data_IF_291050199741
#
_entry.id   IF_291050199741
#
_cell.length_a   1.000
_cell.length_b   1.000
_cell.length_c   1.000
_cell.angle_alpha   90.00
_cell.angle_beta   90.00
_cell.angle_gamma   90.00
#
_symmetry.space_group_name_H-M   'P 1'
#
loop_
_entity.id
_entity.type
_entity.pdbx_description
1 polymer ?
#
# COMPACT_ATOMS: atom_id res chain seq x y z
N UNK A 1 29.73 4.48 -3.40
CA UNK A 1 28.38 3.75 -4.88
C UNK A 1 30.01 3.68 -5.58
N UNK A 2 31.06 4.68 -5.52
CA UNK A 2 31.96 4.65 -6.65
C UNK A 2 33.18 3.41 -6.02
N UNK A 3 33.29 2.95 -4.56
CA UNK A 3 34.25 1.51 -4.21
C UNK A 3 33.38 0.59 -4.33
N UNK A 4 32.29 0.76 -4.14
CA UNK A 4 31.14 -0.31 -3.63
C UNK A 4 30.35 -0.70 -4.56
N UNK A 5 30.00 -0.01 -5.89
CA UNK A 5 28.95 0.03 -6.80
C UNK A 5 27.89 0.31 -5.89
N UNK A 6 26.56 0.29 -7.02
CA UNK A 6 25.29 0.47 -6.71
C UNK A 6 24.32 -0.17 -5.54
N UNK A 7 24.72 -1.38 -5.64
CA UNK A 7 23.81 -2.30 -4.79
C UNK A 7 24.51 -2.16 -3.04
N UNK A 8 25.23 -1.42 -3.06
CA UNK A 8 25.90 -0.59 -1.79
C UNK A 8 24.74 0.59 -0.84
N UNK A 9 23.99 1.13 -1.70
CA UNK A 9 23.39 2.07 -1.52
C UNK A 9 21.68 1.72 -1.52
N UNK A 10 21.10 2.15 -0.31
CA UNK A 10 19.66 2.15 -0.28
C UNK A 10 18.98 3.20 0.56
N UNK A 11 18.03 3.63 -0.16
CA UNK A 11 17.00 4.82 0.39
C UNK A 11 15.76 4.17 1.02
N UNK A 12 16.02 4.84 1.76
CA UNK A 12 14.30 4.40 3.02
C UNK A 12 13.79 5.46 3.61
N UNK A 13 12.67 5.69 2.85
CA UNK A 13 11.34 6.63 3.50
C UNK A 13 10.49 6.45 1.83
N UNK A 14 9.71 7.45 2.01
CA UNK A 14 8.06 7.55 1.12
C UNK A 14 6.97 7.65 2.29
N UNK A 15 6.60 8.59 2.34
CA UNK A 15 5.23 8.31 3.49
C UNK A 15 4.30 8.55 4.00
N UNK A 16 4.36 9.49 4.87
CA UNK A 16 3.18 10.32 6.16
C UNK A 16 3.00 11.65 5.43
N UNK A 17 1.38 11.78 5.80
CA UNK A 17 0.83 12.93 5.79
C UNK A 17 1.88 14.21 5.91
N UNK A 18 1.73 15.23 4.66
CA UNK A 18 2.54 16.57 4.47
C UNK A 18 4.18 15.73 4.07
N UNK A 19 4.40 14.73 3.91
CA UNK A 19 5.58 14.75 3.49
C UNK A 19 5.75 13.92 1.46
N UNK A 20 4.86 13.59 1.02
CA UNK A 20 4.21 12.78 0.09
C UNK A 20 5.36 13.39 -1.33
N UNK A 21 6.24 14.34 -1.23
CA UNK A 21 7.04 14.66 -2.68
C UNK A 21 8.60 14.00 -2.37
N UNK A 22 8.75 14.09 -0.96
CA UNK A 22 10.13 13.12 -0.28
C UNK A 22 10.36 11.74 -1.21
N UNK A 23 9.51 10.93 -1.10
CA UNK A 23 9.23 9.65 -1.79
C UNK A 23 9.89 9.49 -3.31
N UNK A 24 9.62 10.84 -3.85
CA UNK A 24 9.83 10.96 -5.38
C UNK A 24 11.25 11.78 -5.68
N UNK A 25 11.83 12.58 -4.66
CA UNK A 25 12.84 13.10 -4.89
C UNK A 25 14.03 11.89 -4.26
N UNK A 26 14.15 11.79 -3.18
CA UNK A 26 14.89 10.30 -2.81
C UNK A 26 14.79 9.43 -4.30
N UNK A 27 13.72 8.80 -4.36
CA UNK A 27 13.90 7.62 -5.36
C UNK A 27 14.57 8.33 -6.44
N UNK A 28 14.57 9.44 -6.82
CA UNK A 28 15.54 9.86 -8.07
C UNK A 28 16.72 9.90 -7.91
N UNK A 29 17.20 10.46 -6.49
CA UNK A 29 18.78 10.13 -6.51
C UNK A 29 18.83 9.20 -6.30
N UNK A 30 18.06 7.94 -5.62
CA UNK A 30 18.46 6.42 -5.88
C UNK A 30 18.54 5.81 -7.07
N UNK A 31 17.77 6.45 -8.21
CA UNK A 31 17.92 5.85 -9.42
C UNK A 31 19.63 6.40 -10.08
N UNK A 32 19.93 7.73 -10.01
CA UNK A 32 20.63 8.34 -10.38
C UNK A 32 21.99 7.90 -10.00
N UNK A 33 22.11 7.06 -9.01
CA UNK A 33 23.30 6.26 -8.39
C UNK A 33 23.18 4.85 -8.81
N UNK A 34 22.37 4.25 -10.05
CA UNK A 34 21.99 3.20 -10.17
C UNK A 34 21.86 2.57 -9.14
N UNK A 35 20.99 2.69 -8.33
CA UNK A 35 20.22 1.72 -6.98
C UNK A 35 18.88 1.14 -7.55
N UNK A 36 18.38 -0.17 -7.41
CA UNK A 36 17.22 -0.10 -6.90
C UNK A 36 17.10 -0.34 -5.95
N UNK A 37 16.70 -0.36 -4.38
CA UNK A 37 16.86 -0.74 -3.27
C UNK A 37 16.05 0.19 -2.35
N UNK A 38 15.04 0.61 -2.79
CA UNK A 38 13.76 1.50 -1.90
C UNK A 38 13.07 0.58 -0.87
N UNK A 39 13.91 0.64 0.08
CA UNK A 39 13.00 0.06 1.23
C UNK A 39 11.42 1.56 1.98
N UNK A 40 10.65 0.37 2.10
CA UNK A 40 9.07 1.24 2.67
C UNK A 40 7.88 0.76 3.58
N UNK A 41 7.54 1.37 4.05
CA UNK A 41 6.38 0.52 4.87
C UNK A 41 5.22 -0.25 3.80
N UNK A 42 5.22 0.30 2.78
CA UNK A 42 4.11 0.30 1.84
C UNK A 42 4.39 -1.47 1.41
N UNK A 43 5.65 -2.11 1.00
CA UNK A 43 6.40 -3.43 1.50
C UNK A 43 6.42 -4.38 2.40
N UNK A 44 6.07 -3.53 3.24
CA UNK A 44 5.32 -4.80 4.67
C UNK A 44 3.86 -4.51 4.99
N UNK A 45 3.19 -3.79 4.43
CA UNK A 45 2.29 -3.85 4.18
C UNK A 45 0.65 -4.62 2.95
N UNK A 46 1.11 -3.96 1.81
CA UNK A 46 0.45 -4.23 0.82
C UNK A 46 1.38 -5.17 -0.33
N UNK A 47 2.40 -5.81 0.70
CA UNK A 47 2.70 -7.06 -0.52
C UNK A 47 1.88 -7.94 -1.69
N UNK A 48 1.28 -8.92 -0.80
CA UNK A 48 0.46 -10.09 -0.86
C UNK A 48 -0.77 -9.03 -1.83
N UNK A 49 -0.86 -8.43 -1.50
CA UNK A 49 -2.18 -7.60 -2.41
C UNK A 49 -1.46 -7.28 -3.70
N UNK A 50 -0.56 -6.36 -3.52
CA UNK A 50 0.06 -6.43 -4.80
C UNK A 50 0.94 -7.33 -5.75
N UNK A 51 1.02 -8.65 -5.38
CA UNK A 51 1.09 -9.76 -5.74
C UNK A 51 -0.10 -10.21 -6.55
N UNK A 52 -0.93 -10.54 -5.60
CA UNK A 52 -2.37 -10.76 -6.27
C UNK A 52 -2.93 -9.90 -7.34
N UNK A 53 -2.85 -8.96 -7.45
CA UNK A 53 -3.35 -7.90 -8.22
C UNK A 53 -2.48 -8.12 -9.57
N UNK A 54 -1.19 -8.38 -9.41
CA UNK A 54 -0.20 -9.09 -10.68
C UNK A 54 -0.80 -9.78 -11.23
N UNK A 55 -0.90 -10.94 -10.45
CA UNK A 55 -1.63 -12.38 -11.24
C UNK A 55 -2.54 -12.48 -11.71
N UNK A 56 -3.67 -11.62 -11.37
CA UNK A 56 -4.95 -12.07 -11.47
C UNK A 56 -5.49 -10.54 -12.60
N UNK A 57 -4.78 -9.31 -12.42
CA UNK A 57 -5.34 -8.43 -13.34
C UNK A 57 -4.16 -8.24 -14.30
N UNK A 58 -2.88 -8.42 -13.85
CA UNK A 58 -2.12 -8.39 -15.03
C UNK A 58 -0.81 -7.06 -14.44
N UNK A 59 -1.65 -6.41 -13.61
CA UNK A 59 0.02 -5.17 -13.00
C UNK A 59 0.01 -5.33 -11.34
N UNK A 60 0.57 -4.97 -11.01
CA UNK A 60 0.61 -5.06 -9.74
C UNK A 60 0.54 -3.60 -9.09
N UNK A 61 0.04 -2.91 -9.89
CA UNK A 61 -0.55 -1.33 -9.60
C UNK A 61 -1.94 -0.97 -9.72
N UNK A 62 -2.67 -2.40 -9.85
CA UNK A 62 -3.59 -2.05 -10.01
C UNK A 62 -4.57 -2.56 -9.11
N UNK A 63 -4.84 -1.08 -8.35
CA UNK A 63 -5.89 -1.25 -6.68
C UNK A 63 -7.07 -1.14 -7.47
N UNK A 64 -8.01 -2.00 -6.54
CA UNK A 64 -9.60 -2.22 -6.46
C UNK A 64 -10.52 -1.34 -5.72
N UNK A 65 -10.61 0.13 -5.78
CA UNK A 65 -11.23 0.31 -4.57
C UNK A 65 -12.71 0.62 -4.85
N UNK A 66 -13.50 0.68 -3.72
CA UNK A 66 -14.58 0.97 -4.12
C UNK A 66 -15.37 1.78 -4.66
N UNK A 67 -16.57 2.13 -5.27
CA UNK A 67 -17.20 2.66 -5.69
C UNK A 67 -18.66 3.14 -4.90
N UNK A 68 -18.35 3.35 -4.01
CA UNK A 68 -19.20 3.26 -2.75
C UNK A 68 -20.30 4.29 -3.23
N UNK A 69 -20.27 5.16 -3.92
CA UNK A 69 -21.29 6.20 -4.38
C UNK A 69 -22.54 5.67 -5.22
N UNK A 70 -22.51 4.35 -5.85
CA UNK A 70 -23.17 3.40 -6.51
C UNK A 70 -23.52 2.41 -5.98
N UNK A 71 -23.25 1.73 -4.55
CA UNK A 71 -23.06 1.36 -4.20
C UNK A 71 -24.36 0.96 -3.33
N UNK A 72 -25.07 -0.10 -3.42
CA UNK A 72 -26.17 -0.58 -2.13
C UNK A 72 -25.42 -1.38 -1.17
N UNK A 73 -24.48 -1.70 -1.42
CA UNK A 73 -23.83 -2.29 -0.20
C UNK A 73 -22.31 -2.03 -0.20
N UNK A 74 -21.84 -1.74 1.16
CA UNK A 74 -20.37 -2.01 1.36
C UNK A 74 -20.33 -3.13 2.32
N UNK A 75 -19.16 -3.77 1.89
CA UNK A 75 -18.62 -4.86 2.26
C UNK A 75 -17.27 -4.11 3.15
N UNK A 76 -16.93 -4.07 4.32
CA UNK A 76 -15.75 -3.29 5.10
C UNK A 76 -15.36 -4.55 5.71
N UNK A 77 -14.01 -4.74 4.83
CA UNK A 77 -13.02 -5.88 5.65
C UNK A 77 -11.90 -5.29 6.54
N UNK A 78 -11.36 -5.95 7.75
CA UNK A 78 -10.32 -5.85 8.51
C UNK A 78 -9.75 -4.05 8.33
N UNK A 79 -11.09 -3.14 8.23
CA UNK A 79 -11.36 -1.51 8.49
C UNK A 79 -11.86 -1.12 9.41
N UNK A 80 -10.74 -0.48 10.26
CA UNK A 80 -11.75 1.01 10.98
C UNK A 80 -11.59 2.03 10.24
N UNK A 81 -12.43 2.49 9.33
CA UNK A 81 -12.89 3.47 8.97
C UNK A 81 -13.09 4.73 9.45
N UNK A 82 -13.45 4.64 10.50
CA UNK A 82 -14.24 5.76 11.41
C UNK A 82 -13.14 6.35 12.55
N UNK A 83 -11.78 5.82 12.34
CA UNK A 83 -10.77 5.84 12.74
C UNK A 83 -9.37 5.90 11.95
N UNK A 84 -8.90 5.10 11.08
CA UNK A 84 -8.25 4.75 9.97
C UNK A 84 -8.02 5.50 8.79
N UNK A 85 -9.64 6.24 8.49
CA UNK A 85 -9.80 6.60 7.19
C UNK A 85 -9.65 5.91 5.92
N UNK A 86 -8.44 5.56 5.38
CA UNK A 86 -8.14 4.81 4.41
C UNK A 86 -8.80 5.16 2.64
N UNK A 87 -9.59 5.72 3.28
CA UNK A 87 -10.86 6.11 1.84
C UNK A 87 -11.59 7.51 2.21
N UNK A 88 -11.64 8.62 1.06
CA UNK A 88 -12.08 9.87 1.05
C UNK A 88 -13.07 10.07 1.80
N UNK A 89 -13.58 11.02 3.22
CA UNK A 89 -14.58 10.98 3.69
C UNK A 89 -15.43 9.63 4.49
N UNK A 90 -14.13 8.98 4.53
CA UNK A 90 -14.57 7.31 5.51
C UNK A 90 -15.76 7.58 6.38
N UNK A 91 -14.91 8.43 7.19
CA UNK A 91 -16.69 8.41 8.42
C UNK A 91 -18.12 8.62 7.76
N UNK A 92 -17.73 9.75 6.78
CA UNK A 92 -19.31 9.89 6.46
C UNK A 92 -19.95 9.35 5.25
N UNK A 93 -19.35 8.50 4.57
CA UNK A 93 -19.51 7.26 3.60
C UNK A 93 -20.13 6.14 4.62
N UNK A 94 -19.62 5.87 5.61
CA UNK A 94 -19.96 5.10 6.62
C UNK A 94 -21.13 5.20 7.23
N UNK A 95 -21.63 6.01 7.78
CA UNK A 95 -22.81 6.65 8.59
C UNK A 95 -23.66 7.26 7.27
N UNK A 96 -23.36 6.84 6.52
CA UNK A 96 -24.75 7.13 5.40
C UNK A 96 -25.20 6.09 4.82
N UNK A 97 -23.90 4.84 4.62
CA UNK A 97 -24.45 3.65 4.58
C UNK A 97 -25.57 2.93 6.11
N UNK A 98 -24.57 3.33 7.45
CA UNK A 98 -25.48 3.20 8.38
C UNK A 98 -26.91 3.96 8.82
N UNK A 99 -27.35 4.76 8.02
CA UNK A 99 -28.32 5.52 8.25
C UNK A 99 -29.56 5.80 7.02
N UNK A 100 -29.03 4.88 5.86
CA UNK A 100 -29.17 5.11 4.96
C UNK A 100 -30.53 3.19 4.65
N UNK A 101 -32.00 2.70 4.72
CA UNK A 101 -32.53 1.99 4.85
C UNK A 101 -32.25 1.54 3.16
N UNK A 102 -31.88 2.06 3.08
CA UNK A 102 -31.50 1.28 1.34
C UNK A 102 -30.54 0.76 0.78
N UNK A 103 -30.01 1.16 1.60
CA UNK A 103 -28.11 0.78 1.88
C UNK A 103 -27.90 -0.32 2.85
N UNK A 104 -26.67 -0.95 2.48
CA UNK A 104 -26.37 -1.77 3.90
C UNK A 104 -25.06 -1.94 4.12
N UNK A 105 -24.77 -1.64 5.35
CA UNK A 105 -23.46 -1.98 6.17
C UNK A 105 -22.77 -3.06 6.30
N UNK A 106 -21.88 -4.04 5.54
CA UNK A 106 -21.34 -5.17 6.44
C UNK A 106 -19.97 -4.79 6.58
N UNK A 107 -19.45 -5.43 8.15
CA UNK A 107 -18.41 -5.26 8.61
C UNK A 107 -17.71 -6.59 8.85
N UNK A 108 -16.73 -6.40 8.56
CA UNK A 108 -16.13 -8.29 8.88
C UNK A 108 -15.15 -7.44 9.82
N UNK A 109 -14.56 -7.58 11.03
CA UNK A 109 -13.51 -7.74 11.67
C UNK A 109 -13.46 -8.03 13.60
N UNK A 110 -12.35 -9.19 13.88
CA UNK A 110 -12.47 -9.63 14.66
C UNK A 110 -13.01 -8.85 16.15
N UNK A 111 -12.84 -7.45 16.09
CA UNK A 111 -13.12 -6.37 16.69
C UNK A 111 -14.38 -5.59 16.93
N UNK A 112 -15.34 -5.42 17.32
CA UNK A 112 -16.53 -4.16 17.41
C UNK A 112 -15.77 -3.65 17.41
N UNK A 113 -15.06 -2.89 16.20
CA UNK A 113 -14.99 -1.72 16.88
C UNK A 113 -16.09 -0.79 16.04
N UNK A 114 -15.19 1.13 16.12
CA UNK A 114 -16.59 2.09 15.97
C UNK A 114 -17.00 2.09 14.44
N UNK A 115 -16.31 1.26 13.53
CA UNK A 115 -16.99 1.07 12.37
C UNK A 115 -17.80 -0.11 12.21
N UNK A 116 -17.57 -1.24 13.22
CA UNK A 116 -18.95 -2.06 13.10
C UNK A 116 -19.95 -1.80 14.10
N UNK A 117 -19.52 -1.23 15.24
CA UNK A 117 -20.73 -0.35 15.98
C UNK A 117 -21.86 0.31 14.59
N UNK A 118 -21.75 0.55 13.66
CA UNK A 118 -22.30 0.79 12.80
C UNK A 118 -23.16 0.15 11.91
N UNK A 119 -22.13 -0.88 11.65
CA UNK A 119 -22.57 -1.92 10.77
C UNK A 119 -24.42 -2.81 11.11
N UNK A 120 -24.72 -3.36 9.58
CA UNK A 120 -25.94 -3.72 9.90
C UNK A 120 -25.61 -5.03 9.97
N UNK A 121 -24.59 -6.12 9.82
CA UNK A 121 -24.11 -6.96 9.96
C UNK A 121 -22.67 -6.67 10.37
N UNK A 122 -22.34 -7.47 11.32
CA UNK A 122 -20.89 -7.60 12.35
C UNK A 122 -20.51 -9.20 12.21
N UNK A 123 -19.70 -9.36 11.25
CA UNK A 123 -19.31 -10.99 10.93
C UNK A 123 -17.48 -11.18 12.21
N UNK A 124 -17.92 -11.15 13.81
CA UNK A 124 -16.41 -10.90 14.08
C UNK A 124 -14.97 -12.19 13.66
N UNK A 125 -14.83 -12.55 12.77
CA UNK A 125 -13.98 -13.43 12.02
C UNK A 125 -12.87 -13.19 12.64
N UNK A 126 -12.59 -14.66 12.94
CA UNK A 126 -11.37 -15.20 13.77
C UNK A 126 -10.03 -14.66 13.15
N UNK A 127 -8.99 -13.81 13.84
CA UNK A 127 -7.83 -13.61 12.77
C UNK A 127 -6.99 -14.97 11.90
N UNK A 128 -6.49 -14.60 11.18
CA UNK A 128 -6.09 -15.05 10.23
C UNK A 128 -6.97 -16.47 9.73
N UNK A 129 -8.00 -16.33 9.63
CA UNK A 129 -9.22 -17.44 9.15
C UNK A 129 -10.08 -17.06 8.13
N UNK A 130 -9.79 -15.44 7.50
CA UNK A 130 -10.30 -14.57 6.63
C UNK A 130 -10.46 -15.62 4.98
N UNK A 131 -9.43 -16.23 4.79
CA UNK A 131 -9.27 -17.11 3.60
C UNK A 131 -10.14 -18.59 3.46
N UNK A 132 -10.23 -19.06 4.50
CA UNK A 132 -11.10 -20.41 4.96
C UNK A 132 -12.79 -19.21 4.52
N UNK A 133 -13.33 -18.20 5.66
CA UNK A 133 -14.33 -17.67 5.34
C UNK A 133 -14.43 -17.13 3.74
N UNK A 134 -13.70 -16.46 2.88
CA UNK A 134 -13.98 -16.03 1.72
C UNK A 134 -14.25 -17.01 0.89
N UNK A 135 -13.41 -18.52 0.86
CA UNK A 135 -13.66 -19.81 -0.03
C UNK A 135 -14.86 -20.32 0.92
N UNK A 136 -15.40 -20.38 1.59
CA UNK A 136 -16.71 -20.55 2.47
C UNK A 136 -17.95 -19.86 1.24
N UNK A 137 -17.73 -18.97 1.41
CA UNK A 137 -18.79 -17.66 0.52
C UNK A 137 -18.69 -18.14 -0.61
N UNK A 138 -17.39 -17.95 -1.55
CA UNK A 138 -17.44 -18.22 -2.99
C UNK A 138 -18.58 -19.69 -3.33
N UNK A 139 -18.05 -20.56 -2.32
CA UNK A 139 -18.44 -22.34 -2.22
C UNK A 139 -19.86 -21.89 -1.99
N UNK A 140 -20.65 -21.14 -1.24
CA UNK A 140 -21.84 -21.01 -1.45
C UNK A 140 -22.74 -20.39 -2.39
N UNK A 141 -22.11 -19.18 -2.65
CA UNK A 141 -22.64 -18.90 -3.79
C UNK A 141 -22.57 -19.75 -5.24
N UNK A 142 -21.54 -20.34 -5.08
CA UNK A 142 -21.28 -21.16 -6.63
C UNK A 142 -22.38 -22.09 -6.49
N UNK A 143 -22.94 -23.02 -5.19
CA UNK A 143 -23.61 -24.13 -4.79
C UNK A 143 -25.31 -23.80 -5.23
N UNK A 144 -25.12 -22.30 -5.01
CA UNK A 144 -26.94 -21.80 -4.75
C UNK A 144 -27.47 -21.04 -5.92
N UNK A 145 -26.11 -21.31 -7.38
CA UNK A 145 -25.95 -20.27 -8.34
C UNK A 145 -26.37 -18.74 -8.18
N UNK A 146 -25.80 -18.33 -7.72
CA UNK A 146 -25.98 -16.35 -7.33
C UNK A 146 -24.43 -15.78 -7.64
N UNK A 147 -23.80 -16.50 -8.74
CA UNK A 147 -22.65 -15.91 -9.40
C UNK A 147 -23.05 -15.46 -10.76
N UNK A 148 -22.49 -14.16 -10.92
CA UNK A 148 -22.41 -13.80 -12.29
C UNK A 148 -22.09 -14.16 -13.19
N UNK A 149 -22.60 -15.64 -14.11
CA UNK A 149 -22.12 -16.59 -14.98
C UNK A 149 -21.83 -15.47 -16.20
N UNK A 150 -22.65 -14.63 -16.65
CA UNK A 150 -22.61 -13.84 -17.87
C UNK A 150 -20.73 -13.09 -17.57
N UNK A 151 -20.94 -12.17 -16.46
CA UNK A 151 -19.33 -11.93 -16.30
C UNK A 151 -18.33 -12.46 -16.01
N UNK A 152 -18.63 -13.94 -15.51
CA UNK A 152 -17.66 -14.82 -15.73
C UNK A 152 -16.84 -14.87 -16.96
N UNK A 153 -18.01 -15.74 -17.85
CA UNK A 153 -17.75 -15.85 -18.98
C UNK A 153 -17.23 -15.10 -20.02
N UNK A 154 -17.38 -13.44 -19.72
CA UNK A 154 -16.79 -13.11 -20.64
C UNK A 154 -15.42 -11.61 -20.66
N UNK A 155 -15.72 -11.56 -18.93
CA UNK A 155 -14.18 -10.82 -18.26
C UNK A 155 -13.41 -11.47 -17.63
N UNK A 156 -13.40 -12.94 -17.95
CA UNK A 156 -12.61 -13.53 -16.80
C UNK A 156 -11.85 -14.58 -17.41
N UNK A 157 -10.62 -15.26 -17.03
CA UNK A 157 -9.94 -16.66 -18.17
C UNK A 157 -9.60 -17.43 -16.81
N UNK A 158 -9.92 -18.87 -16.96
CA UNK A 158 -9.13 -19.97 -16.41
C UNK A 158 -10.25 -20.06 -15.18
N UNK A 159 -11.00 -19.61 -15.18
CA UNK A 159 -12.48 -19.78 -13.93
C UNK A 159 -12.64 -21.48 -13.49
N UNK A 160 -12.92 -21.86 -14.37
CA UNK A 160 -13.57 -23.34 -14.63
C UNK A 160 -12.32 -24.43 -14.24
N UNK A 161 -11.27 -23.74 -14.43
CA UNK A 161 -10.14 -24.40 -13.76
C UNK A 161 -9.73 -24.24 -12.19
N UNK A 162 -10.63 -23.20 -11.52
CA UNK A 162 -9.79 -23.11 -10.27
C UNK A 162 -11.28 -23.46 -9.58
N UNK A 163 -12.43 -23.57 -10.29
CA UNK A 163 -13.90 -23.82 -10.01
C UNK A 163 -14.06 -25.46 -9.06
N UNK A 164 -13.24 -26.29 -9.24
CA UNK A 164 -13.37 -27.38 -8.69
C UNK A 164 -12.70 -27.35 -6.81
N UNK A 165 -12.15 -26.44 -6.87
CA UNK A 165 -11.32 -25.78 -5.55
C UNK A 165 -12.41 -25.35 -4.58
N UNK A 166 -13.27 -25.40 -4.91
CA UNK A 166 -14.89 -24.29 -4.44
C UNK A 166 -15.81 -25.58 -4.00
N UNK A 167 -15.80 -26.59 -5.15
CA UNK A 167 -16.74 -27.65 -4.93
C UNK A 167 -16.76 -28.60 -3.63
N UNK A 168 -17.54 -29.20 -2.93
CA UNK A 168 -17.39 -30.38 -2.01
C UNK A 168 -16.72 -29.30 -0.54
N UNK A 169 -16.67 -28.12 -0.75
CA UNK A 169 -16.45 -27.67 0.51
C UNK A 169 -16.75 -27.86 1.89
N UNK A 170 -16.95 -28.13 3.16
CA UNK A 170 -17.22 -28.61 4.19
C UNK A 170 -18.13 -26.60 4.69
N UNK A 171 -18.89 -26.33 4.58
CA UNK A 171 -19.11 -24.79 4.97
C UNK A 171 -18.75 -24.56 6.40
N UNK A 172 -19.57 -25.90 6.98
CA UNK A 172 -19.69 -25.82 8.60
C UNK A 172 -18.39 -25.42 8.70
N UNK A 173 -17.86 -27.03 8.52
CA UNK A 173 -15.91 -27.11 9.05
C UNK A 173 -15.18 -25.80 9.29
N UNK A 174 -15.78 -25.05 8.04
CA UNK A 174 -14.48 -23.98 7.51
C UNK A 174 -15.26 -22.63 8.34
N UNK A 175 -16.50 -22.23 8.10
CA UNK A 175 -16.96 -20.74 9.05
C UNK A 175 -17.04 -21.46 10.78
N UNK A 176 -16.81 -22.64 11.59
CA UNK A 176 -16.57 -23.33 12.50
C UNK A 176 -15.30 -22.85 13.10
N UNK A 177 -14.49 -23.37 12.19
CA UNK A 177 -12.98 -22.43 12.33
C UNK A 177 -12.65 -20.83 12.21
N UNK A 178 -13.56 -20.48 11.43
CA UNK A 178 -13.16 -19.08 11.68
C UNK A 178 -14.31 -18.56 12.65
N UNK A 179 -14.63 -19.34 13.44
CA UNK A 179 -15.83 -18.83 14.92
C UNK A 179 -17.27 -17.79 14.27
N UNK A 180 -17.75 -18.30 13.04
CA UNK A 180 -18.92 -17.53 12.61
C UNK A 180 -20.14 -18.79 12.39
N UNK A 181 -21.22 -18.35 12.45
CA UNK A 181 -22.53 -19.02 12.85
C UNK A 181 -22.70 -19.12 11.07
N UNK A 182 -23.17 -20.24 10.52
CA UNK A 182 -23.59 -20.47 8.91
C UNK A 182 -24.26 -19.91 8.51
N UNK A 183 -25.56 -19.36 9.29
CA UNK A 183 -27.02 -18.70 8.71
C UNK A 183 -26.41 -17.23 8.23
N UNK A 184 -26.06 -16.67 9.16
CA UNK A 184 -25.49 -15.16 9.02
C UNK A 184 -24.74 -15.00 7.22
N UNK A 185 -23.90 -16.00 7.42
CA UNK A 185 -22.52 -16.00 6.07
C UNK A 185 -23.59 -16.43 4.94
N UNK A 186 -24.76 -17.50 5.23
CA UNK A 186 -25.30 -17.70 3.90
C UNK A 186 -26.57 -16.60 3.53
N UNK A 187 -27.04 -15.72 4.48
CA UNK A 187 -27.86 -14.68 4.18
C UNK A 187 -27.00 -13.34 3.71
N UNK A 188 -25.64 -13.40 4.54
CA UNK A 188 -24.55 -12.04 3.38
C UNK A 188 -24.41 -12.64 1.79
N UNK A 189 -24.09 -13.96 1.60
CA UNK A 189 -23.75 -14.44 0.11
C UNK A 189 -25.24 -14.34 -0.86
N UNK A 190 -26.08 -14.37 -0.23
CA UNK A 190 -27.33 -14.12 -1.10
C UNK A 190 -27.64 -12.72 -1.50
N UNK A 191 -27.34 -11.61 -0.72
CA UNK A 191 -27.47 -10.71 -0.48
C UNK A 191 -25.86 -9.66 -1.33
N UNK A 192 -24.84 -11.09 -1.37
CA UNK A 192 -23.73 -10.66 -2.43
C UNK A 192 -24.12 -10.92 -3.75
N UNK A 193 -25.10 -11.62 -3.93
CA UNK A 193 -25.64 -12.35 -5.39
C UNK A 193 -26.22 -11.36 -5.85
N UNK A 194 -27.07 -10.87 -4.71
CA UNK A 194 -28.36 -9.77 -5.76
C UNK A 194 -28.11 -8.22 -5.54
N UNK A 195 -27.38 -7.74 -4.76
CA UNK A 195 -27.30 -6.29 -4.36
C UNK A 195 -26.04 -5.85 -5.42
N UNK A 196 -25.79 -4.63 -5.87
CA UNK A 196 -24.87 -3.74 -6.37
C UNK A 196 -23.86 -3.38 -4.77
N UNK A 197 -22.75 -4.07 -4.95
CA UNK A 197 -22.17 -4.00 -3.45
C UNK A 197 -20.65 -3.39 -4.26
N UNK A 198 -19.99 -3.21 -3.54
CA UNK A 198 -18.41 -2.97 -3.42
C UNK A 198 -17.79 -2.95 -1.80
N UNK A 199 -16.87 -3.59 -2.41
CA UNK A 199 -15.51 -4.12 -1.31
C UNK A 199 -14.66 -3.21 -0.49
N UNK A 200 -14.47 -2.95 0.64
CA UNK A 200 -12.96 -2.18 0.89
C UNK A 200 -12.22 -2.90 1.85
N UNK A 201 -11.28 -3.67 1.68
CA UNK A 201 -10.17 -3.95 2.50
C UNK A 201 -8.82 -3.16 3.02
N UNK A 202 -8.83 -3.97 4.56
CA UNK A 202 -7.09 -2.68 4.71
C UNK A 202 -6.25 -3.44 5.66
N UNK A 203 -5.32 -2.82 6.47
CA UNK A 203 -4.08 -3.42 7.01
C UNK A 203 -5.01 -4.65 7.63
N UNK A 204 -5.80 -5.11 7.93
CA UNK A 204 -6.42 -6.16 9.18
C UNK A 204 -6.25 -7.40 7.90
N UNK A 205 -6.31 -7.09 6.76
CA UNK A 205 -6.57 -8.19 5.97
C UNK A 205 -4.33 -8.61 5.25
N UNK A 206 -4.16 -7.33 4.95
CA UNK A 206 -3.26 -7.05 4.49
C UNK A 206 -1.83 -7.44 5.07
N UNK A 207 -2.18 -7.13 6.14
CA UNK A 207 -0.81 -7.80 7.27
C UNK A 207 -1.25 -8.80 7.84
N UNK A 208 -1.44 -9.91 7.61
CA UNK A 208 -2.38 -10.79 7.71
C UNK A 208 -1.23 -12.18 7.62
N UNK A 209 -1.33 -13.33 7.96
CA UNK A 209 -0.35 -14.53 7.78
C UNK A 209 -0.71 -14.83 6.04
N UNK A 210 -1.99 -14.68 5.84
CA UNK A 210 -2.25 -15.61 4.53
C UNK A 210 -2.70 -14.59 3.29
N UNK A 211 -2.02 -13.16 4.03
CA UNK A 211 -2.79 -11.84 3.24
C UNK A 211 -2.44 -11.89 1.71
N UNK A 212 -1.88 -13.02 1.09
CA UNK A 212 -2.24 -13.30 -0.52
C UNK A 212 -2.99 -14.08 -0.72
N UNK A 213 -2.82 -15.22 -0.45
CA UNK A 213 -4.43 -15.76 -0.90
C UNK A 213 -5.66 -15.16 -0.27
N UNK A 214 -5.56 -14.38 0.82
CA UNK A 214 -7.15 -13.34 0.83
C UNK A 214 -7.53 -12.76 0.37
N UNK A 215 -6.59 -11.81 -0.17
CA UNK A 215 -5.95 -11.07 -1.31
C UNK A 215 -6.86 -11.17 -2.41
N UNK A 216 -6.60 -12.49 -3.00
CA UNK A 216 -6.47 -13.36 -3.82
C UNK A 216 -7.77 -13.63 -4.09
N UNK A 217 -8.37 -14.25 -2.96
CA UNK A 217 -10.32 -14.88 -2.61
C UNK A 217 -10.90 -13.73 -2.64
N UNK A 218 -10.47 -12.18 -2.16
CA UNK A 218 -11.74 -11.55 -2.36
C UNK A 218 -11.40 -10.75 -3.61
N UNK A 219 -10.20 -10.80 -4.74
CA UNK A 219 -10.51 -10.34 -5.85
C UNK A 219 -11.28 -11.23 -6.54
N UNK A 220 -11.57 -12.26 -6.51
CA UNK A 220 -11.85 -13.60 -7.00
C UNK A 220 -13.39 -13.40 -6.98
N UNK A 221 -14.02 -13.02 -5.47
CA UNK A 221 -15.31 -12.77 -5.00
C UNK A 221 -16.14 -11.72 -5.69
N UNK A 222 -15.15 -10.83 -5.55
CA UNK A 222 -16.03 -9.85 -6.40
C UNK A 222 -16.14 -10.00 -7.97
N UNK A 223 -15.19 -10.67 -8.66
CA UNK A 223 -15.22 -11.45 -10.08
C UNK A 223 -16.89 -12.69 -9.93
N UNK A 224 -16.62 -13.28 -9.18
CA UNK A 224 -17.85 -14.52 -9.41
C UNK A 224 -18.81 -13.88 -9.12
N UNK A 225 -18.92 -12.75 -8.37
CA UNK A 225 -20.40 -11.57 -8.20
C UNK A 225 -20.39 -10.57 -9.38
N UNK A 226 -19.61 -10.48 -10.25
CA UNK A 226 -19.79 -9.56 -11.37
C UNK A 226 -19.40 -7.98 -10.36
N UNK A 227 -18.78 -7.55 -10.24
CA UNK A 227 -18.58 -6.33 -9.52
C UNK A 227 -17.26 -6.11 -9.12
N UNK A 228 -16.05 -6.40 -10.21
CA UNK A 228 -15.09 -5.50 -10.70
C UNK A 228 -15.13 -4.87 -11.60
N UNK A 229 -14.48 -4.04 -12.00
CA UNK A 229 -14.77 -3.20 -12.83
C UNK A 229 -16.24 -2.48 -13.57
N UNK A 230 -17.08 -2.48 -12.79
CA UNK A 230 -18.45 -1.82 -12.94
C UNK A 230 -18.56 -0.93 -11.65
N UNK A 231 -19.54 -0.14 -12.44
CA UNK A 231 -20.04 1.20 -11.47
C UNK A 231 -21.02 0.57 -10.35
N UNK A 232 -20.53 0.76 -8.80
CA UNK A 232 -21.01 0.40 -7.74
C UNK A 232 -20.13 -0.96 -7.25
N UNK A 233 -19.27 -1.61 -7.86
CA UNK A 233 -18.46 -2.44 -7.56
C UNK A 233 -17.30 -2.06 -7.06
N UNK A 234 -16.15 -2.51 -7.28
CA UNK A 234 -14.70 -1.85 -7.23
C UNK A 234 -14.04 -1.71 -8.67
N UNK A 235 -13.66 -1.01 -8.55
CA UNK A 235 -13.17 0.02 -10.10
C UNK A 235 -11.44 0.46 -9.67
N UNK A 236 -10.93 0.20 -10.98
CA UNK A 236 -9.18 0.61 -11.22
C UNK A 236 -9.40 1.95 -11.23
N UNK A 237 -8.66 3.07 -10.40
CA UNK A 237 -9.27 4.18 -10.99
C UNK A 237 -7.84 5.22 -11.46
N UNK A 238 -7.67 5.40 -11.99
CA UNK A 238 -6.83 5.87 -13.05
C UNK A 238 -5.51 6.94 -11.61
N UNK A 239 -4.29 7.22 -12.26
CA UNK A 239 -3.58 8.14 -11.73
C UNK A 239 -2.62 9.08 -11.95
N UNK A 240 -2.84 10.43 -11.16
CA UNK A 240 -1.97 11.50 -11.51
C UNK A 240 0.10 10.94 -10.77
N UNK A 241 0.09 10.37 -9.75
CA UNK A 241 1.27 10.40 -9.49
C UNK A 241 1.36 8.64 -9.11
N UNK A 242 1.91 7.82 -9.44
CA UNK A 242 2.01 6.87 -9.52
C UNK A 242 2.96 6.09 -7.68
N UNK A 243 2.05 5.72 -7.48
CA UNK A 243 2.51 4.76 -5.86
C UNK A 243 4.13 3.90 -6.42
N UNK A 244 3.94 3.43 -7.13
CA UNK A 244 5.31 2.73 -7.95
C UNK A 244 5.09 1.84 -9.37
N UNK A 245 5.82 0.76 -9.50
CA UNK A 245 5.91 0.58 -10.72
C UNK A 245 5.84 -0.82 -10.93
N UNK A 246 4.76 -1.55 -11.52
CA UNK A 246 5.00 -2.99 -12.14
C UNK A 246 6.36 -3.20 -11.86
N UNK A 247 6.90 -4.51 -11.59
CA UNK A 247 8.11 -5.34 -11.54
C UNK A 247 7.76 -6.75 -12.02
N UNK A 248 8.89 -6.84 -12.97
CA UNK A 248 8.33 -8.65 -13.47
C UNK A 248 9.38 -9.60 -12.52
N UNK A 249 9.35 -9.98 -11.43
CA UNK A 249 10.40 -10.92 -11.18
C UNK A 249 10.95 -12.11 -11.80
N UNK A 250 10.67 -12.41 -13.10
CA UNK A 250 11.69 -13.20 -14.21
C UNK A 250 12.40 -12.17 -15.29
N UNK A 251 12.31 -10.73 -14.64
CA UNK A 251 13.18 -9.80 -15.47
C UNK A 251 15.00 -10.02 -15.01
N UNK A 252 15.85 -10.37 -15.62
CA UNK A 252 17.27 -10.52 -14.92
C UNK A 252 17.99 -9.42 -15.00
N UNK A 253 17.20 -7.74 -15.24
CA UNK A 253 17.26 -6.72 -14.83
C UNK A 253 16.93 -6.31 -13.01
N UNK A 254 15.77 -7.15 -12.84
CA UNK A 254 14.92 -6.54 -11.67
C UNK A 254 16.00 -7.56 -10.74
N UNK A 255 16.34 -6.13 -9.86
CA UNK A 255 17.14 -6.84 -8.20
C UNK A 255 16.18 -7.75 -7.41
N UNK A 256 16.74 -8.55 -6.41
CA UNK A 256 16.25 -9.08 -5.55
C UNK A 256 17.50 -8.57 -3.87
N UNK A 257 17.06 -8.50 -3.11
CA UNK A 257 17.31 -8.74 -1.89
C UNK A 257 18.66 -9.82 -1.92
N UNK A 258 20.06 -9.31 -1.19
CA UNK A 258 21.37 -10.23 -1.51
C UNK A 258 21.59 -11.13 -0.93
N UNK A 259 20.75 -11.20 0.35
CA UNK A 259 21.19 -12.25 1.69
C UNK A 259 20.18 -13.02 1.61
N UNK A 260 18.87 -12.77 1.61
CA UNK A 260 17.81 -13.57 1.76
C UNK A 260 16.79 -13.34 0.54
N UNK A 261 17.41 -13.21 -0.60
CA UNK A 261 16.34 -13.35 -1.90
C UNK A 261 15.16 -12.86 -2.02
N UNK A 262 14.64 -11.52 -1.20
CA UNK A 262 13.17 -11.43 -2.00
C UNK A 262 13.02 -10.64 -2.74
N UNK A 263 12.20 -10.86 -3.97
CA UNK A 263 11.60 -9.87 -4.86
C UNK A 263 11.70 -8.46 -4.66
N UNK A 264 12.01 -7.26 -5.20
CA UNK A 264 11.12 -6.18 -5.28
C UNK A 264 9.93 -6.29 -5.78
N UNK A 265 8.85 -5.95 -5.13
CA UNK A 265 7.42 -5.79 -5.68
C UNK A 265 7.14 -4.16 -5.73
N UNK A 266 6.50 -3.53 -7.19
CA UNK A 266 6.38 -2.45 -6.95
C UNK A 266 7.05 -1.28 -7.12
N UNK A 267 8.45 -1.86 -6.92
CA UNK A 267 9.70 -1.00 -6.92
C UNK A 267 9.89 -0.53 -5.69
N UNK A 268 9.84 -1.52 -4.82
CA UNK A 268 9.51 -1.56 -3.03
C UNK A 268 10.29 -2.90 -2.52
N UNK A 269 11.31 -2.59 -1.83
CA UNK A 269 11.88 -4.03 -0.70
C UNK A 269 11.71 -3.71 1.03
N UNK A 270 11.22 -5.12 0.83
CA UNK A 270 10.61 -4.88 1.97
C UNK A 270 11.55 -4.69 3.00
N UNK A 271 11.12 -3.84 4.62
CA UNK A 271 12.19 -3.58 5.40
C UNK A 271 12.13 -4.20 6.12
N UNK A 272 11.65 -5.55 6.61
CA UNK A 272 11.79 -6.07 7.51
C UNK A 272 13.33 -7.30 6.99
N UNK A 273 13.82 -7.07 6.37
CA UNK A 273 14.69 -7.84 6.33
C UNK A 273 16.08 -7.13 5.98
N UNK A 274 15.89 -5.49 6.05
CA UNK A 274 16.75 -4.88 5.82
C UNK A 274 17.91 -4.92 6.82
N UNK A 275 17.88 -5.24 7.90
CA UNK A 275 18.94 -5.65 9.03
C UNK A 275 19.96 -6.70 8.72
N UNK A 276 19.59 -7.53 7.43
CA UNK A 276 20.13 -8.92 7.31
C UNK A 276 21.29 -7.87 6.22
N UNK A 277 20.50 -7.56 4.84
CA UNK A 277 21.44 -7.06 3.88
C UNK A 277 22.29 -6.33 4.25
N UNK A 278 22.42 -5.54 5.60
CA UNK A 278 23.51 -4.45 6.17
C UNK A 278 25.08 -5.65 7.25
N UNK A 279 23.53 -6.43 7.31
CA UNK A 279 24.81 -7.34 8.47
C UNK A 279 25.64 -8.22 7.81
N UNK A 280 25.12 -8.78 6.34
CA UNK A 280 25.86 -9.56 5.62
C UNK A 280 26.98 -9.68 5.51
N UNK A 281 27.77 -10.54 5.10
CA UNK A 281 29.18 -10.83 4.85
C UNK A 281 29.24 -10.37 3.12
N UNK A 282 28.24 -10.37 2.35
CA UNK A 282 28.25 -10.88 0.89
C UNK A 282 28.82 -9.16 0.89
N UNK A 283 29.63 -9.01 -0.67
CA UNK A 283 30.33 -8.08 -0.61
C UNK A 283 29.63 -6.87 -1.44
N UNK A 284 28.15 -7.04 -1.98
CA UNK A 284 27.41 -6.23 -2.39
C UNK A 284 25.86 -5.81 -1.38
N UNK A 285 26.62 -6.25 -0.03
CA UNK A 285 25.89 -5.64 1.17
C UNK A 285 25.47 -4.18 1.25
N UNK A 286 24.44 -3.88 1.60
CA UNK A 286 24.20 -2.39 2.35
C UNK A 286 24.84 -1.82 2.85
N UNK A 287 25.49 -0.43 2.49
CA UNK A 287 26.59 0.69 3.42
C UNK A 287 26.16 1.35 3.40
N UNK A 288 25.40 2.05 2.65
CA UNK A 288 24.89 3.71 2.76
C UNK A 288 23.35 3.55 2.18
N UNK A 289 23.18 4.36 3.83
CA UNK A 289 21.31 4.64 3.65
C UNK A 289 21.52 6.04 3.62
N UNK A 290 20.00 6.40 2.76
CA UNK A 290 19.63 7.69 3.12
C UNK A 290 18.07 7.40 3.93
N UNK A 291 17.56 7.82 4.84
CA UNK A 291 16.21 7.49 5.83
C UNK A 291 16.12 9.29 5.69
N UNK A 292 14.50 9.01 5.17
CA UNK A 292 13.91 10.48 4.73
C UNK A 292 12.41 10.07 5.38
N UNK A 293 11.98 10.84 6.01
CA UNK A 293 10.20 11.05 6.88
C UNK A 293 10.35 9.48 6.83
N UNK A 294 10.93 8.73 8.19
CA UNK A 294 10.81 7.38 8.64
C UNK A 294 11.68 7.01 9.76
N UNK A 295 10.96 6.51 10.73
CA UNK A 295 12.15 6.01 11.85
C UNK A 295 12.20 4.44 12.20
N UNK A 296 13.25 4.04 11.29
CA UNK A 296 12.99 2.97 11.36
C UNK A 296 13.35 2.13 12.11
N UNK A 297 13.92 2.29 13.33
CA UNK A 297 14.07 1.78 14.51
C UNK A 297 12.95 2.08 15.56
N UNK A 298 11.65 2.65 14.98
CA UNK A 298 10.68 2.62 15.82
C UNK A 298 9.46 1.89 14.80
N UNK A 299 9.67 1.41 13.36
CA UNK A 299 8.54 1.98 12.67
C UNK A 299 8.40 0.51 12.09
N UNK A 300 9.28 -0.49 12.19
CA UNK A 300 9.77 -1.69 11.63
C UNK A 300 9.64 -2.69 12.88
N UNK A 301 9.70 -4.02 12.73
CA UNK A 301 10.07 -5.07 13.31
C UNK A 301 11.66 -4.97 13.83
N UNK A 302 11.77 -6.00 14.86
CA UNK A 302 13.23 -6.18 15.63
C UNK A 302 13.68 -4.68 15.86
N UNK A 303 13.38 -3.82 16.94
CA UNK A 303 14.34 -2.69 17.16
C UNK A 303 16.05 -3.02 17.23
N UNK A 304 15.88 -3.89 17.82
CA UNK A 304 17.27 -4.66 18.27
C UNK A 304 18.21 -5.15 16.83
N UNK A 305 17.90 -5.46 16.04
CA UNK A 305 18.35 -5.96 14.46
C UNK A 305 18.74 -4.68 14.05
N UNK A 306 17.91 -3.68 13.71
CA UNK A 306 17.87 -2.51 13.21
C UNK A 306 19.03 -1.61 14.04
N UNK A 307 18.97 -1.19 15.70
CA UNK A 307 19.89 -1.14 15.92
C UNK A 307 21.81 -1.30 15.73
N UNK A 308 21.76 -2.89 15.76
CA UNK A 308 23.10 -3.57 15.02
C UNK A 308 23.26 -3.21 13.59
N UNK A 309 22.35 -3.07 12.89
CA UNK A 309 22.33 -3.22 11.59
C UNK A 309 22.94 -1.28 11.19
N UNK A 310 22.37 -0.30 12.15
CA UNK A 310 22.79 0.74 11.09
C UNK A 310 24.08 1.08 11.93
N UNK A 311 24.27 0.59 12.88
CA UNK A 311 25.93 0.92 13.37
C UNK A 311 27.13 0.26 13.14
N UNK A 312 26.24 -0.94 11.31
CA UNK A 312 27.42 -1.31 10.83
C UNK A 312 27.24 -0.42 9.24
N UNK A 313 26.24 0.43 9.11
CA UNK A 313 26.21 1.06 7.62
C UNK A 313 27.52 2.00 7.58
N UNK A 314 28.44 1.97 6.94
CA UNK A 314 29.92 3.30 6.58
C UNK A 314 29.10 4.38 6.49
N UNK A 315 28.05 4.90 5.95
CA UNK A 315 27.30 6.01 6.01
C UNK A 315 25.94 5.79 6.38
N UNK A 316 25.10 6.52 7.45
CA UNK A 316 23.90 7.00 7.87
C UNK A 316 23.52 8.50 7.47
N UNK A 317 22.46 8.75 6.53
CA UNK A 317 22.20 10.28 6.59
C UNK A 317 20.32 10.40 6.75
N UNK A 318 20.20 10.93 7.60
CA UNK A 318 18.43 11.05 7.77
C UNK A 318 18.01 12.38 7.85
N UNK A 319 17.40 12.78 7.37
CA UNK A 319 16.15 14.01 7.01
C UNK A 319 14.92 13.75 7.65
N UNK A 320 14.81 14.76 8.71
CA UNK A 320 13.83 14.60 9.95
C UNK A 320 13.61 15.63 10.70
N UNK A 321 12.06 15.63 10.87
CA UNK A 321 11.56 17.40 11.85
C UNK A 321 12.41 16.89 13.42
N UNK A 322 12.73 15.83 13.90
CA UNK A 322 12.87 15.37 15.42
C UNK A 322 14.36 14.62 15.27
N UNK A 323 14.66 14.75 16.66
CA UNK A 323 15.68 14.16 16.88
C UNK A 323 15.55 12.53 17.14
N UNK A 324 15.08 11.87 16.34
CA UNK A 324 14.40 10.42 17.04
C UNK A 324 15.25 9.75 17.03
N UNK A 325 14.93 8.35 16.78
CA UNK A 325 15.82 7.25 17.51
C UNK A 325 16.70 7.13 16.49
N UNK A 326 16.37 6.60 15.52
CA UNK A 326 17.00 6.74 13.70
C UNK A 326 18.16 7.82 13.59
N UNK A 327 17.19 8.83 14.02
CA UNK A 327 18.36 10.43 13.77
C UNK A 327 19.90 10.43 14.79
N UNK A 328 19.29 10.32 15.81
CA UNK A 328 20.59 9.58 17.02
C UNK A 328 21.63 9.14 16.68
N UNK A 329 21.69 8.21 15.81
CA UNK A 329 22.48 7.25 15.06
C UNK A 329 22.86 7.57 14.26
N UNK A 330 22.32 8.31 13.47
CA UNK A 330 22.69 9.00 12.40
C UNK A 330 24.20 9.96 12.16
N UNK A 331 25.19 9.41 10.97
CA UNK A 331 26.28 10.72 11.11
C UNK A 331 26.14 11.81 10.99
N UNK A 332 25.00 12.20 9.72
CA UNK A 332 24.36 13.13 9.38
C UNK A 332 22.91 13.31 9.81
N UNK A 333 22.46 14.23 10.21
CA UNK A 333 20.96 14.84 10.28
C UNK A 333 20.74 15.79 9.88
N UNK A 334 19.84 16.34 8.55
CA UNK A 334 19.16 17.03 7.50
C UNK A 334 18.38 17.88 8.26
N UNK A 335 18.22 18.61 9.01
CA UNK A 335 16.57 19.02 9.10
C UNK A 335 15.92 19.54 8.26
N UNK A 336 14.84 18.75 7.92
CA UNK A 336 13.67 19.15 6.67
C UNK A 336 12.60 19.90 7.61
N UNK A 337 11.63 20.96 6.25
CA UNK A 337 10.84 21.20 6.79
C UNK A 337 9.63 20.23 6.99
N UNK A 338 8.39 21.28 7.97
CA UNK A 338 7.52 20.76 8.34
C UNK A 338 6.27 20.46 7.10
N UNK A 339 5.19 19.30 6.93
CA UNK A 339 4.49 20.07 5.82
C UNK A 339 3.67 21.11 6.11
N UNK A 340 3.44 21.94 6.96
CA UNK A 340 3.09 23.52 7.20
C UNK A 340 4.24 24.47 6.31
N UNK A 341 5.00 23.84 6.23
CA UNK A 341 6.48 24.99 6.54
C UNK A 341 6.60 24.86 4.52
N UNK A 342 6.09 23.69 3.85
CA UNK A 342 6.36 23.11 2.67
C UNK A 342 5.02 22.90 2.00
N UNK A 343 5.40 23.17 0.20
CA UNK A 343 5.02 22.75 -0.77
C UNK A 343 4.40 20.44 -0.39
N UNK A 344 3.40 20.65 -0.80
CA UNK A 344 2.77 19.03 -0.63
C UNK A 344 2.08 18.84 -1.96
N UNK A 345 1.50 17.58 -1.99
CA UNK A 345 0.44 17.57 -2.92
C UNK A 345 -0.19 16.64 -2.46
N UNK A 346 -1.17 15.73 -3.44
CA UNK A 346 -2.51 14.55 -3.12
C UNK A 346 -1.12 13.63 -3.89
N UNK A 347 -0.86 12.42 -2.71
CA UNK A 347 -0.20 11.31 -3.35
C UNK A 347 -1.50 10.47 -3.71
N UNK A 348 -2.55 10.36 -2.68
CA UNK A 348 -3.25 9.05 -2.72
C UNK A 348 -4.53 9.30 -3.61
N UNK A 349 -4.41 9.70 -4.74
CA UNK A 349 -5.22 10.45 -5.50
C UNK A 349 -6.11 8.87 -6.51
N UNK A 350 -5.46 7.68 -6.29
CA UNK A 350 -5.87 6.83 -6.46
C UNK A 350 -6.86 5.85 -5.69
N UNK A 351 -7.10 6.62 -4.67
CA UNK A 351 -7.49 6.09 -3.32
C UNK A 351 -9.48 6.38 -3.54
N UNK A 352 -9.96 6.99 -4.44
CA UNK A 352 -11.19 7.48 -5.12
C UNK A 352 -11.25 6.94 -6.49
N UNK A 353 -12.70 6.45 -7.29
CA UNK A 353 -13.35 6.47 -8.43
C UNK A 353 -12.52 7.67 -9.15
N UNK A 354 -12.88 8.62 -8.58
CA UNK A 354 -12.50 10.21 -9.34
C UNK A 354 -11.14 10.72 -8.75
N UNK A 355 -10.60 11.11 -9.53
CA UNK A 355 -8.93 11.23 -9.40
C UNK A 355 -9.11 12.96 -9.03
N UNK A 356 -9.03 13.22 -7.85
CA UNK A 356 -8.15 15.08 -7.57
C UNK A 356 -6.71 15.00 -6.53
N UNK A 357 -6.47 16.43 -7.57
CA UNK A 357 -5.28 16.52 -7.04
C UNK A 357 -5.29 17.77 -6.27
N UNK A 358 -5.08 18.18 -5.06
CA UNK A 358 -4.76 19.43 -4.31
C UNK A 358 -3.05 19.51 -4.15
N UNK A 359 -2.58 20.83 -4.50
CA UNK A 359 -1.22 21.51 -4.11
C UNK A 359 -1.30 22.39 -3.14
N UNK A 360 -1.07 22.24 -1.68
CA UNK A 360 -1.33 23.10 -0.59
C UNK A 360 -0.32 23.83 -0.97
N UNK A 361 -0.03 25.42 -0.44
CA UNK A 361 1.02 26.49 0.11
C UNK A 361 1.28 25.69 1.19
N UNK A 362 2.62 26.10 1.24
CA UNK A 362 3.15 26.33 2.75
C UNK A 362 2.82 27.41 3.20
N UNK A 363 2.17 27.31 4.83
CA UNK A 363 1.54 28.15 5.72
C UNK A 363 2.09 28.91 6.61
N UNK A 364 3.36 28.60 7.01
CA UNK A 364 3.70 29.26 7.76
C UNK A 364 5.36 28.93 7.42
N UNK A 365 6.19 30.01 7.66
CA UNK A 365 7.61 30.55 7.59
C UNK A 365 8.42 29.11 8.27
N UNK A 366 9.60 28.64 7.86
CA UNK A 366 10.13 27.86 8.90
C UNK A 366 10.91 28.87 9.57
N UNK A 367 11.28 28.20 10.96
CA UNK A 367 12.70 28.81 11.68
C UNK A 367 13.71 27.98 11.67
N UNK A 368 15.14 28.80 11.59
CA UNK A 368 16.17 28.67 11.27
C UNK A 368 16.69 28.16 10.13
N UNK A 369 17.21 26.78 10.03
CA UNK A 369 17.33 26.43 8.83
C UNK A 369 16.89 24.95 8.02
N UNK A 370 15.74 24.35 8.36
CA UNK A 370 15.42 23.78 7.93
C UNK A 370 15.30 23.76 6.14
N UNK A 371 15.44 22.98 5.44
CA UNK A 371 15.28 22.63 3.70
C UNK A 371 14.07 22.03 3.21
N UNK A 372 13.36 22.43 2.31
CA UNK A 372 12.51 21.34 1.55
C UNK A 372 13.35 20.12 1.01
N UNK A 373 12.69 18.83 1.25
CA UNK A 373 13.49 17.69 1.07
C UNK A 373 13.92 17.85 -0.33
N UNK A 374 13.05 18.41 -1.57
CA UNK A 374 13.44 18.68 -2.78
C UNK A 374 14.95 19.22 -2.69
N UNK A 375 15.02 20.36 -2.59
CA UNK A 375 16.36 21.00 -1.53
C UNK A 375 17.16 20.42 -1.27
N UNK A 376 17.46 19.45 -0.28
CA UNK A 376 17.76 18.32 0.11
C UNK A 376 18.68 17.91 -0.97
N UNK A 377 17.95 16.89 -1.80
CA UNK A 377 17.98 16.37 -2.55
C UNK A 377 18.33 16.57 -3.92
N UNK A 378 18.60 17.63 -3.95
CA UNK A 378 18.63 18.43 -5.71
C UNK A 378 20.34 19.25 -4.82
N UNK A 379 20.63 19.46 -3.79
CA UNK A 379 21.83 20.00 -3.74
C UNK A 379 22.71 19.30 -3.06
N UNK A 380 22.30 17.58 -3.02
CA UNK A 380 23.00 16.61 -3.03
C UNK A 380 23.24 15.76 -4.14
N UNK A 381 22.41 15.75 -5.32
CA UNK A 381 22.35 15.42 -6.48
C UNK A 381 23.41 16.54 -7.63
N UNK A 382 23.63 17.55 -7.45
CA UNK A 382 24.40 18.48 -7.80
C UNK A 382 25.57 18.59 -7.42
N UNK A 383 25.97 18.40 -5.72
CA UNK A 383 27.42 18.10 -5.11
C UNK A 383 28.32 17.06 -5.88
N UNK A 384 27.51 15.90 -6.65
CA UNK A 384 27.53 14.59 -6.65
C UNK A 384 27.81 14.40 -8.10
N UNK A 385 27.89 15.91 -9.00
CA UNK A 385 27.57 15.97 -10.24
C UNK A 385 26.44 14.83 -10.91
N UNK A 386 25.66 14.79 -10.76
CA UNK A 386 24.51 14.29 -11.56
C UNK A 386 23.29 14.82 -11.70
N UNK A 387 23.16 15.89 -11.55
CA UNK A 387 22.38 17.07 -12.63
C UNK A 387 23.00 17.53 -13.80
N UNK A 388 22.51 17.24 -14.99
CA UNK A 388 22.41 17.57 -16.08
C UNK A 388 22.32 19.06 -16.18
N UNK A 389 23.32 20.15 -16.86
CA UNK A 389 22.84 21.50 -17.03
C UNK A 389 22.14 21.89 -17.62
N UNK A 390 21.08 22.62 -17.08
CA UNK A 390 19.86 23.25 -17.32
C UNK A 390 19.93 23.91 -18.38
N UNK A 391 19.08 24.57 -19.54
CA UNK A 391 19.16 25.00 -20.51
C UNK A 391 19.43 26.70 -20.18
N UNK A 392 19.36 27.55 -20.55
CA UNK A 392 19.48 29.23 -20.45
C UNK A 392 18.12 29.55 -20.39
N UNK A 393 17.07 28.85 -21.17
CA UNK A 393 15.63 29.47 -20.71
C UNK A 393 15.02 28.99 -19.64
N UNK A 394 15.37 27.86 -18.77
CA UNK A 394 14.93 27.64 -17.59
C UNK A 394 15.29 28.10 -16.81
N UNK A 395 16.60 28.53 -16.60
CA UNK A 395 17.77 29.43 -15.76
C UNK A 395 16.37 30.53 -15.58
N UNK A 396 16.46 31.41 -16.81
CA UNK A 396 15.74 32.40 -16.80
C UNK A 396 14.04 32.49 -16.51
N UNK A 397 13.48 31.22 -16.55
CA UNK A 397 12.41 31.37 -15.80
C UNK A 397 12.31 31.28 -13.92
N UNK A 398 13.38 30.66 -13.71
CA UNK A 398 13.45 30.75 -12.70
C UNK A 398 13.90 31.42 -11.71
N UNK A 399 15.07 32.83 -12.59
CA UNK A 399 15.06 34.12 -12.56
C UNK A 399 14.06 34.94 -12.14
N UNK A 400 12.95 34.73 -12.90
CA UNK A 400 11.29 35.95 -12.82
C UNK A 400 10.85 35.13 -12.34
N UNK A 401 10.32 34.08 -11.89
CA UNK A 401 9.63 33.57 -11.08
C UNK A 401 10.30 32.45 -10.06
N UNK A 402 10.41 32.59 -8.56
CA UNK A 402 10.77 31.57 -8.15
C UNK A 402 10.40 30.51 -7.92
N UNK A 403 9.16 30.11 -8.59
CA UNK A 403 7.99 28.97 -8.81
C UNK A 403 7.74 28.57 -10.02
N UNK A 404 8.58 29.17 -10.88
CA UNK A 404 8.48 28.80 -12.53
C UNK A 404 9.65 27.57 -12.70
#
# INVERSE_FOLDING_TARGET
VEDHGPRAYAYMGGGGQGCHFEAAFGRTLMKLLGSQYHYNAVAQELTGYFWACGRQTGRQTDFHIPDEARAEMLLAVGWNGMESHQMPRAPLVLKEFSNNPDKLLVVVDPRQSKTADLADIHLPVRPGTDALMVRAMIAIILENGWEDRAYIDTHTTGFDQIRPWFENVSVDDALAVCGLDVEPVVNLCRELGQRRWCLHTDLGVYMNRHSTLTSCLYNLLLAVCGRLCVPGGNVIPGKFIPIGSHTDERDPKQWRTVTTDFPILMGYSPPNVLPEEILSDHADRTRAMIVCASNPLRSYADTSAYEKAVNQLDLLVTSELAMTETAQLSDYVLPARSGYESWDGTFFTWTSPEIYFQKPPPIIQPDGQPLECVEIFTRIADAMGLIPPLPESQHRAARKDRYA
#
